data_IF_485010463665
#
_entry.id   IF_485010463665
#
_cell.length_a   1.000
_cell.length_b   1.000
_cell.length_c   1.000
_cell.angle_alpha   90.00
_cell.angle_beta   90.00
_cell.angle_gamma   90.00
#
_symmetry.space_group_name_H-M   'P 1'
#
loop_
_entity.id
_entity.type
_entity.pdbx_description
1 polymer ?
#
# COMPACT_ATOMS: atom_id res chain seq x y z
N UNK A 1 -17.76 72.75 -7.52
CA UNK A 1 -17.40 74.32 -6.91
C UNK A 1 -16.24 73.24 -6.27
N UNK A 2 -15.26 72.68 -6.57
CA UNK A 2 -14.27 72.11 -5.94
C UNK A 2 -12.83 71.34 -6.83
N UNK A 3 -12.24 72.25 -7.35
CA UNK A 3 -11.07 72.53 -8.38
C UNK A 3 -10.64 73.77 -8.47
N UNK A 4 -10.00 74.29 -7.34
CA UNK A 4 -8.81 75.21 -7.32
C UNK A 4 -8.04 75.22 -6.03
N UNK A 5 -7.95 73.75 -5.49
CA UNK A 5 -7.09 74.30 -4.31
C UNK A 5 -5.59 73.47 -4.55
N UNK A 6 -5.26 72.84 -5.58
CA UNK A 6 -4.39 71.28 -5.77
C UNK A 6 -2.96 72.07 -6.75
N UNK A 7 -2.95 73.33 -6.88
CA UNK A 7 -2.07 73.95 -7.61
C UNK A 7 -0.95 75.41 -7.08
N UNK A 8 -1.44 75.27 -5.45
CA UNK A 8 -0.34 76.49 -4.78
C UNK A 8 0.67 75.64 -4.00
N UNK A 9 0.82 73.96 -4.07
CA UNK A 9 1.28 73.42 -3.09
C UNK A 9 2.47 72.99 -3.97
N UNK A 10 2.71 72.94 -5.57
CA UNK A 10 4.05 72.27 -5.82
C UNK A 10 5.56 73.46 -6.34
N UNK A 11 4.80 74.83 -5.61
CA UNK A 11 6.00 75.73 -6.14
C UNK A 11 7.19 76.04 -4.73
N UNK A 12 6.85 75.55 -3.46
CA UNK A 12 7.52 76.03 -2.73
C UNK A 12 8.91 75.13 -1.79
N UNK A 13 8.34 74.00 -2.89
CA UNK A 13 9.45 72.64 -2.25
C UNK A 13 10.94 72.62 -3.37
N UNK A 14 11.54 73.26 -4.37
CA UNK A 14 12.71 73.71 -5.08
C UNK A 14 13.35 74.33 -4.19
N UNK A 15 14.06 75.28 -3.22
CA UNK A 15 14.83 76.12 -3.12
C UNK A 15 15.66 75.38 -1.90
N UNK A 16 15.43 74.60 -0.66
CA UNK A 16 16.46 74.47 0.22
C UNK A 16 17.07 73.01 -0.04
N UNK A 17 17.63 72.33 -1.19
CA UNK A 17 18.34 71.44 -1.08
C UNK A 17 19.86 71.41 -2.25
N UNK A 18 19.96 72.83 -2.10
CA UNK A 18 21.60 72.97 -2.68
C UNK A 18 22.66 73.06 -2.14
N UNK A 19 22.42 73.19 -0.59
CA UNK A 19 23.74 73.27 0.47
C UNK A 19 24.06 72.30 0.96
N UNK A 20 23.55 71.03 1.06
CA UNK A 20 23.77 70.00 2.17
C UNK A 20 24.18 68.79 1.35
N UNK A 21 24.89 68.52 -0.06
CA UNK A 21 25.06 67.82 -0.83
C UNK A 21 27.02 67.50 -1.06
N UNK A 22 27.67 68.80 -0.50
CA UNK A 22 29.13 68.96 -0.29
C UNK A 22 29.39 68.81 0.91
N UNK A 23 28.93 68.54 2.12
CA UNK A 23 29.61 67.93 2.96
C UNK A 23 29.60 66.38 3.55
N UNK A 24 28.85 65.89 2.51
CA UNK A 24 28.54 64.41 2.51
C UNK A 24 29.74 63.80 1.84
N UNK A 25 30.06 64.27 0.77
CA UNK A 25 31.14 63.82 -0.22
C UNK A 25 32.59 63.42 0.50
N UNK A 26 32.77 64.40 1.92
CA UNK A 26 34.02 64.80 2.17
C UNK A 26 34.40 63.20 3.90
N UNK A 27 33.21 63.03 3.89
CA UNK A 27 33.12 62.07 5.27
C UNK A 27 33.60 60.47 4.69
N UNK A 28 32.73 60.19 3.76
CA UNK A 28 33.34 58.66 2.76
C UNK A 28 34.57 58.33 2.65
N UNK A 29 35.44 58.29 2.65
CA UNK A 29 37.11 58.37 1.89
C UNK A 29 37.84 58.06 2.90
N UNK A 30 37.55 58.14 4.33
CA UNK A 30 38.70 57.97 5.26
C UNK A 30 38.01 56.24 6.43
N UNK A 31 37.11 55.54 5.80
CA UNK A 31 36.68 54.30 6.70
C UNK A 31 36.72 52.93 5.46
N UNK A 32 37.75 52.93 4.46
CA UNK A 32 37.97 51.78 3.93
C UNK A 32 39.48 50.69 4.15
N UNK A 33 39.94 51.09 5.15
CA UNK A 33 41.33 50.37 5.69
C UNK A 33 40.58 49.99 7.00
N UNK A 34 39.78 48.91 7.03
CA UNK A 34 40.13 47.94 8.32
C UNK A 34 38.89 46.60 8.18
N UNK A 35 39.82 45.39 8.34
CA UNK A 35 39.60 44.22 8.58
C UNK A 35 38.77 43.44 7.18
N UNK A 36 39.24 42.88 6.22
CA UNK A 36 38.96 42.04 5.71
C UNK A 36 38.88 40.76 6.70
N UNK A 37 38.16 39.79 7.09
CA UNK A 37 37.99 38.72 8.23
C UNK A 37 36.66 37.94 7.04
N UNK A 38 38.01 37.53 6.13
CA UNK A 38 37.12 36.39 5.33
C UNK A 38 36.38 35.38 6.27
N UNK A 39 35.34 35.25 6.47
CA UNK A 39 34.26 34.23 6.82
C UNK A 39 34.60 33.42 6.04
N UNK A 40 34.59 32.53 5.70
CA UNK A 40 34.16 31.13 4.66
C UNK A 40 32.95 31.00 4.76
N UNK A 41 31.96 31.43 3.67
CA UNK A 41 30.67 31.10 3.44
C UNK A 41 30.87 30.26 2.35
N UNK A 42 31.25 28.90 2.83
CA UNK A 42 31.07 27.87 3.02
C UNK A 42 29.48 27.26 2.83
N UNK A 43 28.78 28.23 2.18
CA UNK A 43 27.92 27.09 2.27
C UNK A 43 28.70 26.07 0.43
N UNK A 44 28.95 25.30 1.43
CA UNK A 44 28.44 24.14 0.05
C UNK A 44 27.35 24.05 -0.42
N UNK A 45 26.95 24.43 -1.46
CA UNK A 45 26.19 23.54 -2.04
C UNK A 45 26.62 21.86 -2.27
N UNK A 46 25.40 21.17 -0.99
CA UNK A 46 26.11 19.68 -1.87
C UNK A 46 24.97 19.65 -2.96
N UNK A 47 25.46 19.10 -3.52
CA UNK A 47 24.74 18.02 -4.76
C UNK A 47 24.00 17.27 -4.24
N UNK A 48 22.51 17.32 -4.37
CA UNK A 48 21.52 16.45 -4.41
C UNK A 48 22.36 15.01 -4.01
N UNK A 49 22.51 14.59 -2.72
CA UNK A 49 22.85 12.97 -2.92
C UNK A 49 22.17 12.19 -4.04
N UNK A 50 22.48 11.60 -4.91
CA UNK A 50 22.14 10.71 -6.35
C UNK A 50 21.26 9.48 -5.20
N UNK A 51 19.82 9.90 -5.67
CA UNK A 51 18.79 8.82 -5.55
C UNK A 51 19.00 7.46 -5.30
N UNK A 52 18.81 6.93 -3.94
CA UNK A 52 18.87 5.59 -3.88
C UNK A 52 17.59 4.85 -4.89
N UNK A 53 18.59 3.95 -5.84
CA UNK A 53 17.31 2.89 -6.93
C UNK A 53 17.05 2.06 -5.84
N UNK A 54 15.50 1.44 -5.91
CA UNK A 54 15.24 0.42 -5.38
C UNK A 54 13.98 0.14 -6.33
N UNK A 55 13.84 -1.53 -6.76
CA UNK A 55 12.77 -1.84 -7.27
C UNK A 55 11.57 -2.51 -6.41
N UNK A 56 10.55 -1.84 -6.70
CA UNK A 56 9.34 -2.53 -5.50
C UNK A 56 8.34 -2.82 -6.19
N UNK A 57 7.89 -4.51 -6.18
CA UNK A 57 6.58 -5.33 -6.54
C UNK A 57 5.66 -4.97 -6.27
N UNK A 58 4.65 -4.32 -6.46
CA UNK A 58 3.34 -4.35 -5.76
C UNK A 58 2.12 -4.82 -7.11
N UNK A 59 0.92 -4.27 -6.52
CA UNK A 59 -0.48 -4.89 -7.24
C UNK A 59 -1.16 -3.43 -8.13
N UNK A 60 -1.92 -3.81 -8.71
CA UNK A 60 -3.43 -3.35 -9.16
C UNK A 60 -4.35 -2.82 -8.07
N UNK A 61 -4.29 -3.74 -7.37
CA UNK A 61 -5.29 -4.12 -6.13
C UNK A 61 -5.51 -2.98 -5.37
N UNK A 62 -6.45 -2.89 -4.83
CA UNK A 62 -6.92 -1.53 -3.89
C UNK A 62 -6.17 -1.47 -2.71
N UNK A 63 -5.94 -2.60 -1.86
CA UNK A 63 -5.08 -3.16 -0.91
C UNK A 63 -3.19 -2.47 -1.42
N UNK A 64 -3.13 -2.35 -2.53
CA UNK A 64 -1.25 -1.28 -3.06
C UNK A 64 -1.61 -0.05 -2.68
N UNK A 65 -3.21 0.86 -2.57
CA UNK A 65 -2.96 2.60 -2.62
C UNK A 65 -1.66 3.14 -2.01
N UNK A 66 -1.45 2.43 -1.15
CA UNK A 66 -0.59 3.22 -0.35
C UNK A 66 0.71 3.71 -1.09
N UNK A 67 1.40 2.82 -1.50
CA UNK A 67 2.27 2.57 -2.77
C UNK A 67 2.04 3.32 -3.79
N UNK A 68 0.52 3.09 -4.29
CA UNK A 68 0.50 3.92 -5.63
C UNK A 68 0.44 5.10 -5.17
N UNK A 69 0.11 5.94 -4.38
CA UNK A 69 -0.01 7.55 -3.84
C UNK A 69 1.15 7.76 -3.60
N UNK A 70 2.24 6.82 -2.67
CA UNK A 70 3.67 7.40 -2.43
C UNK A 70 4.53 7.60 -3.90
N UNK A 71 3.92 6.79 -4.72
CA UNK A 71 4.93 6.92 -6.15
C UNK A 71 4.27 8.16 -7.30
N UNK A 72 3.24 8.11 -6.54
CA UNK A 72 2.19 9.53 -7.83
C UNK A 72 2.44 11.27 -6.68
N UNK A 73 2.82 11.04 -5.41
CA UNK A 73 2.93 12.46 -5.22
C UNK A 73 4.54 12.35 -4.47
N UNK A 74 5.07 11.68 -5.27
CA UNK A 74 6.84 11.76 -5.32
C UNK A 74 7.07 11.57 -3.71
N UNK A 75 6.91 11.00 -2.97
CA UNK A 75 7.05 10.98 -1.38
C UNK A 75 8.11 9.86 -1.58
N UNK A 76 8.27 9.14 -2.26
CA UNK A 76 9.23 8.08 -2.00
C UNK A 76 11.00 8.81 -2.08
N UNK A 77 10.77 9.95 -3.78
CA UNK A 77 11.78 10.96 -3.67
C UNK A 77 12.06 11.63 -2.83
N UNK A 78 11.03 12.38 -2.24
CA UNK A 78 11.45 13.02 -0.77
C UNK A 78 12.33 12.31 0.34
N UNK A 79 11.71 10.89 0.46
CA UNK A 79 12.85 10.42 1.09
C UNK A 79 14.31 9.67 0.46
N UNK A 80 14.55 10.75 -0.66
CA UNK A 80 15.84 9.63 -1.36
C UNK A 80 15.77 8.31 -1.92
N UNK A 81 14.64 8.63 -2.42
CA UNK A 81 14.20 6.55 -2.91
C UNK A 81 14.10 6.83 -4.67
N UNK A 82 14.36 6.68 -5.30
CA UNK A 82 14.15 6.70 -7.02
C UNK A 82 13.51 4.71 -7.41
N UNK A 83 11.75 5.05 -7.05
CA UNK A 83 11.40 3.60 -7.07
C UNK A 83 11.44 3.25 -8.65
N UNK A 84 11.62 2.03 -8.78
CA UNK A 84 11.49 1.14 -10.02
C UNK A 84 10.13 0.42 -9.84
N UNK A 85 9.31 0.45 -10.62
CA UNK A 85 8.08 -0.28 -10.32
C UNK A 85 7.85 -1.20 -11.07
N UNK A 86 7.46 -2.80 -10.37
CA UNK A 86 7.59 -4.05 -10.70
C UNK A 86 6.28 -4.09 -10.56
N UNK A 87 5.05 -4.35 -11.55
CA UNK A 87 3.92 -4.30 -11.48
C UNK A 87 3.22 -5.49 -11.46
N UNK A 88 2.27 -6.21 -11.15
CA UNK A 88 1.72 -7.69 -10.81
C UNK A 88 0.36 -7.40 -10.70
N UNK A 89 -0.40 -8.47 -10.97
CA UNK A 89 -1.97 -8.71 -11.17
C UNK A 89 -2.25 -9.18 -9.68
N UNK A 90 -1.41 -9.67 -8.83
CA UNK A 90 -1.58 -10.33 -7.40
C UNK A 90 -0.50 -10.15 -6.36
N UNK A 91 -0.89 -10.07 -5.25
CA UNK A 91 0.36 -10.06 -3.98
C UNK A 91 1.15 -11.19 -4.07
N UNK A 92 0.88 -12.79 -4.41
CA UNK A 92 1.66 -13.87 -4.31
C UNK A 92 2.65 -13.63 -5.96
N UNK A 93 2.32 -13.34 -6.65
CA UNK A 93 3.74 -13.02 -7.83
C UNK A 93 4.55 -11.68 -7.40
N UNK A 94 4.11 -11.02 -6.88
CA UNK A 94 5.01 -9.55 -6.46
C UNK A 94 5.96 -10.33 -5.12
N UNK A 95 5.39 -11.33 -4.11
CA UNK A 95 6.37 -11.71 -3.37
C UNK A 95 7.28 -12.19 -3.58
N UNK A 96 7.00 -13.48 -5.07
CA UNK A 96 7.75 -14.24 -6.11
C UNK A 96 8.79 -13.26 -6.46
N UNK A 97 9.02 -12.07 -6.83
CA UNK A 97 10.02 -11.56 -7.19
C UNK A 97 10.88 -10.70 -6.51
N UNK A 98 10.97 -11.06 -5.00
CA UNK A 98 11.40 -10.58 -4.03
C UNK A 98 11.89 -11.93 -3.62
N UNK A 99 11.04 -12.83 -3.67
CA UNK A 99 12.27 -13.99 -3.38
C UNK A 99 13.18 -14.18 -4.50
N UNK A 100 12.69 -14.25 -5.34
CA UNK A 100 13.58 -14.15 -6.78
C UNK A 100 15.14 -12.99 -7.03
N UNK A 101 14.86 -12.21 -5.96
CA UNK A 101 15.74 -10.89 -5.97
C UNK A 101 15.62 -9.90 -7.06
N UNK A 102 14.29 -10.29 -7.93
CA UNK A 102 14.26 -9.38 -8.74
C UNK A 102 13.36 -7.94 -8.29
N UNK A 103 13.02 -8.07 -6.66
CA UNK A 103 12.59 -6.44 -6.08
C UNK A 103 13.21 -6.56 -4.86
N UNK A 104 13.23 -5.54 -4.43
CA UNK A 104 13.88 -5.61 -3.03
C UNK A 104 12.53 -5.38 -2.04
N UNK A 105 11.33 -4.49 -2.19
CA UNK A 105 10.00 -4.76 -1.76
C UNK A 105 9.31 -5.24 -2.65
N UNK A 106 8.07 -6.25 -1.73
CA UNK A 106 6.67 -6.63 -2.26
C UNK A 106 5.24 -6.09 -1.28
N UNK A 107 4.51 -6.09 -1.89
CA UNK A 107 3.24 -5.47 -1.82
C UNK A 107 2.75 -7.44 -1.45
N UNK A 108 2.05 -7.92 -0.63
CA UNK A 108 1.36 -8.71 -0.64
C UNK A 108 0.29 -9.14 0.67
N UNK A 109 -0.46 -10.29 0.55
CA UNK A 109 -0.99 -10.68 1.48
C UNK A 109 -0.24 -11.86 2.33
N UNK A 110 -1.11 -11.81 3.72
CA UNK A 110 0.03 -12.64 4.88
C UNK A 110 -0.05 -14.18 4.06
N UNK A 111 -1.46 -14.56 3.70
CA UNK A 111 -1.28 -16.23 3.39
C UNK A 111 -0.24 -16.68 2.99
N UNK A 112 0.45 -15.66 1.21
CA UNK A 112 1.41 -15.65 0.45
C UNK A 112 2.86 -16.30 1.18
N UNK A 113 2.49 -15.23 2.79
CA UNK A 113 3.76 -14.73 3.01
C UNK A 113 3.71 -16.33 4.31
N UNK A 114 2.93 -16.50 4.98
CA UNK A 114 2.90 -17.71 5.41
C UNK A 114 3.47 -19.03 4.62
N UNK A 115 3.03 -19.33 3.34
CA UNK A 115 3.56 -20.40 2.63
C UNK A 115 4.77 -20.27 2.35
N UNK A 116 5.51 -18.65 2.26
CA UNK A 116 6.82 -18.99 2.02
C UNK A 116 7.91 -18.96 3.28
N UNK A 117 7.44 -18.67 4.42
CA UNK A 117 7.88 -18.40 5.44
C UNK A 117 8.04 -20.19 6.02
N UNK A 118 6.72 -21.41 5.61
CA UNK A 118 6.64 -22.50 5.62
C UNK A 118 7.80 -23.30 4.61
N UNK A 119 8.16 -22.89 3.41
CA UNK A 119 8.84 -23.49 2.40
C UNK A 119 10.59 -23.32 3.07
N UNK A 120 10.50 -21.98 4.34
CA UNK A 120 11.80 -21.49 4.44
C UNK A 120 12.33 -20.35 4.02
N UNK A 121 12.02 -19.66 3.46
CA UNK A 121 12.55 -18.58 2.61
C UNK A 121 12.40 -17.39 3.56
N UNK A 122 13.55 -16.68 3.54
CA UNK A 122 14.16 -15.69 4.46
C UNK A 122 13.96 -14.42 4.06
N UNK A 123 12.41 -14.06 4.27
CA UNK A 123 11.64 -12.90 4.12
C UNK A 123 11.38 -12.52 5.65
N UNK A 124 11.27 -11.15 5.84
CA UNK A 124 10.55 -10.05 6.65
C UNK A 124 8.97 -9.67 6.05
N UNK A 125 8.21 -9.61 7.11
CA UNK A 125 7.27 -8.06 7.32
C UNK A 125 7.96 -7.48 7.65
N UNK A 126 7.69 -5.84 7.24
CA UNK A 126 7.95 -5.22 7.78
C UNK A 126 7.05 -3.59 8.01
N UNK A 127 5.59 -4.10 7.54
CA UNK A 127 4.53 -3.27 7.89
C UNK A 127 3.09 -3.80 7.39
N UNK A 128 2.43 -3.54 7.82
CA UNK A 128 1.02 -4.01 7.43
C UNK A 128 0.70 -2.54 6.63
N UNK A 129 -0.18 -2.48 5.39
CA UNK A 129 0.09 -1.08 5.31
C UNK A 129 -1.82 -1.01 4.54
N UNK A 130 -2.73 -2.64 4.72
CA UNK A 130 -4.30 -2.54 4.88
C UNK A 130 -4.22 -3.03 5.45
N UNK A 131 -5.81 -3.06 5.90
CA UNK A 131 -6.37 -4.47 6.68
C UNK A 131 -7.85 -4.22 6.16
N UNK A 132 -8.24 -5.76 6.09
CA UNK A 132 -10.24 -5.53 5.28
C UNK A 132 -10.63 -7.00 6.04
N UNK A 133 -12.03 -7.03 6.29
CA UNK A 133 -12.42 -7.64 6.69
C UNK A 133 -13.25 -8.37 5.57
N UNK A 134 -13.55 -7.26 4.76
CA UNK A 134 -14.94 -7.52 3.52
C UNK A 134 -13.95 -7.39 1.94
N UNK A 135 -12.75 -7.61 2.05
CA UNK A 135 -12.18 -7.64 0.44
C UNK A 135 -12.33 -9.12 0.05
N UNK A 136 -12.24 -10.45 1.02
CA UNK A 136 -12.51 -11.14 0.40
C UNK A 136 -13.97 -11.85 0.55
N UNK A 137 -14.17 -12.77 -0.44
CA UNK A 137 -15.79 -13.57 -0.25
C UNK A 137 -16.08 -14.29 -1.76
N UNK A 138 -17.40 -14.96 -1.53
CA UNK A 138 -17.47 -15.55 -2.59
C UNK A 138 -18.98 -15.18 -3.55
N UNK A 139 -18.49 -14.91 -4.83
CA UNK A 139 -19.23 -14.84 -5.84
C UNK A 139 -20.41 -16.05 -6.37
N UNK A 140 -21.35 -16.47 -6.38
CA UNK A 140 -21.82 -17.27 -7.05
C UNK A 140 -23.29 -17.23 -7.57
N UNK A 141 -23.50 -18.20 -8.69
CA UNK A 141 -24.22 -17.84 -9.65
C UNK A 141 -26.12 -18.32 -9.10
N UNK A 142 -26.69 -17.61 -8.99
CA UNK A 142 -28.55 -17.85 -9.16
C UNK A 142 -29.15 -18.73 -9.89
N UNK A 143 -28.68 -18.64 -10.60
CA UNK A 143 -29.48 -19.83 -12.18
C UNK A 143 -29.08 -21.10 -12.08
N UNK A 144 -28.52 -21.30 -11.10
CA UNK A 144 -27.73 -23.10 -10.40
C UNK A 144 -28.27 -23.47 -9.18
N UNK A 145 -29.02 -22.62 -8.50
CA UNK A 145 -29.70 -22.87 -7.29
C UNK A 145 -28.63 -22.43 -6.15
N UNK A 146 -27.47 -21.69 -6.61
CA UNK A 146 -26.81 -21.12 -5.22
C UNK A 146 -27.16 -19.59 -4.73
N UNK A 147 -27.81 -19.73 -3.70
CA UNK A 147 -28.33 -18.68 -2.84
C UNK A 147 -28.07 -18.63 -1.43
N UNK A 148 -27.04 -19.85 -0.84
CA UNK A 148 -26.78 -19.56 0.38
C UNK A 148 -25.56 -20.28 0.41
N UNK A 149 -24.96 -20.16 1.02
CA UNK A 149 -23.00 -20.64 1.65
C UNK A 149 -23.37 -22.12 1.57
N UNK A 150 -24.28 -22.46 1.87
CA UNK A 150 -24.72 -24.57 2.12
C UNK A 150 -24.64 -24.68 0.67
N UNK A 151 -25.35 -24.00 -0.73
CA UNK A 151 -25.31 -24.55 -1.60
C UNK A 151 -24.92 -24.55 -2.41
N UNK A 152 -23.38 -24.47 -1.91
CA UNK A 152 -22.05 -24.45 -2.42
C UNK A 152 -21.87 -26.17 -2.83
N UNK A 153 -22.59 -27.13 -1.98
CA UNK A 153 -22.13 -28.36 -1.62
C UNK A 153 -22.46 -29.18 -2.90
N UNK A 154 -21.52 -30.00 -3.92
CA UNK A 154 -21.27 -30.37 -5.12
C UNK A 154 -21.28 -29.21 -6.12
N UNK A 155 -21.38 -28.25 -6.08
CA UNK A 155 -20.98 -27.27 -6.99
C UNK A 155 -19.46 -27.14 -7.10
N UNK A 156 -18.92 -26.42 -8.58
CA UNK A 156 -17.55 -26.11 -9.07
C UNK A 156 -17.35 -24.63 -8.02
N UNK A 157 -16.58 -25.07 -7.76
CA UNK A 157 -15.99 -23.46 -6.85
C UNK A 157 -14.56 -23.26 -7.55
N UNK A 158 -14.61 -21.77 -8.18
CA UNK A 158 -12.96 -21.45 -8.45
C UNK A 158 -12.74 -21.22 -7.42
N UNK A 159 -10.96 -20.86 -7.12
CA UNK A 159 -10.27 -20.57 -6.31
C UNK A 159 -8.66 -20.13 -6.57
N UNK A 160 -7.94 -19.31 -6.30
CA UNK A 160 -6.59 -19.11 -6.69
C UNK A 160 -5.44 -19.79 -5.32
N UNK A 161 -5.01 -20.84 -5.58
CA UNK A 161 -4.16 -21.68 -4.66
C UNK A 161 -3.33 -21.16 -4.04
N UNK A 162 -3.21 -21.35 -2.27
CA UNK A 162 -1.84 -20.38 -1.52
C UNK A 162 -2.00 -18.96 -1.92
N UNK A 163 -3.27 -18.25 -1.62
CA UNK A 163 -3.58 -17.20 -1.39
C UNK A 163 -4.92 -17.25 -0.35
N UNK A 164 -5.21 -15.82 0.05
CA UNK A 164 -6.44 -15.44 0.28
C UNK A 164 -8.00 -15.66 0.32
N UNK A 165 -8.05 -16.32 -0.84
CA UNK A 165 -8.81 -16.87 -2.08
C UNK A 165 -9.04 -18.45 -1.16
N UNK A 166 -7.89 -18.95 -1.02
CA UNK A 166 -7.43 -19.91 -1.27
C UNK A 166 -8.44 -20.53 1.04
N UNK A 167 -7.88 -19.63 1.44
CA UNK A 167 -7.84 -19.64 3.24
C UNK A 167 -9.22 -19.09 3.59
N UNK A 168 -10.27 -18.21 2.70
CA UNK A 168 -11.22 -17.79 2.98
C UNK A 168 -12.62 -18.62 2.39
N UNK A 169 -12.01 -19.36 1.48
CA UNK A 169 -13.29 -20.50 0.94
C UNK A 169 -13.19 -21.59 1.85
N UNK A 170 -11.87 -22.20 2.95
CA UNK A 170 -12.42 -22.99 3.65
C UNK A 170 -12.62 -22.62 4.66
N UNK A 171 -12.53 -21.17 5.43
CA UNK A 171 -13.16 -20.50 6.32
C UNK A 171 -14.58 -20.72 6.27
N UNK A 172 -14.73 -20.56 5.28
CA UNK A 172 -16.63 -19.84 4.56
C UNK A 172 -17.03 -21.04 4.64
N UNK A 173 -16.91 -22.59 4.22
CA UNK A 173 -16.76 -23.84 3.98
C UNK A 173 -17.17 -24.47 5.51
N UNK A 174 -15.95 -24.17 6.31
CA UNK A 174 -16.39 -24.44 7.68
C UNK A 174 -17.57 -23.66 8.68
N UNK A 175 -17.81 -22.91 8.57
CA UNK A 175 -18.34 -21.94 9.32
C UNK A 175 -20.04 -21.95 8.86
N UNK A 176 -20.17 -23.21 7.61
CA UNK A 176 -21.22 -23.26 7.38
C UNK A 176 -21.58 -24.78 7.50
N UNK A 177 -20.28 -25.44 7.88
CA UNK A 177 -20.94 -26.75 8.31
C UNK A 177 -20.53 -27.67 7.55
N UNK A 178 -19.57 -27.28 5.97
CA UNK A 178 -19.33 -27.90 4.66
C UNK A 178 -17.65 -27.88 4.98
N UNK A 179 -16.98 -28.83 4.23
CA UNK A 179 -15.56 -29.34 3.94
C UNK A 179 -15.31 -29.49 2.78
N UNK A 180 -14.29 -29.07 2.13
CA UNK A 180 -13.54 -29.12 0.60
C UNK A 180 -13.80 -30.41 -0.23
N UNK A 181 -14.23 -31.19 0.29
CA UNK A 181 -14.20 -33.02 -0.20
C UNK A 181 -15.64 -32.61 -0.75
N UNK A 182 -16.69 -31.74 -0.07
CA UNK A 182 -18.25 -31.24 -0.47
C UNK A 182 -18.73 -31.17 -1.41
N UNK A 183 -17.41 -30.17 -1.86
CA UNK A 183 -17.50 -29.41 -3.13
C UNK A 183 -16.86 -29.58 -4.21
N UNK A 184 -16.86 -29.35 -5.48
CA UNK A 184 -15.72 -29.53 -6.57
C UNK A 184 -14.29 -28.39 -6.85
N UNK A 185 -13.55 -28.16 -6.11
CA UNK A 185 -12.38 -27.02 -6.07
C UNK A 185 -12.16 -27.13 -7.13
N UNK A 186 -11.82 -26.17 -7.85
CA UNK A 186 -11.02 -25.69 -9.29
C UNK A 186 -10.14 -24.80 -9.24
N UNK A 187 -9.25 -24.83 -9.07
CA UNK A 187 -8.15 -24.24 -9.37
C UNK A 187 -7.87 -23.23 -10.68
N UNK A 188 -7.99 -21.76 -10.21
CA UNK A 188 -8.06 -21.10 -11.32
C UNK A 188 -7.04 -20.03 -10.74
N UNK A 189 -6.05 -19.40 -11.98
CA UNK A 189 -5.43 -17.78 -12.14
C UNK A 189 -6.17 -16.93 -11.63
N UNK A 190 -5.75 -15.59 -11.32
CA UNK A 190 -7.09 -14.86 -10.77
C UNK A 190 -7.63 -14.09 -12.20
N UNK A 191 -6.83 -13.95 -12.88
CA UNK A 191 -6.90 -13.96 -14.63
C UNK A 191 -7.85 -14.84 -15.34
N UNK A 192 -8.06 -15.49 -14.53
CA UNK A 192 -9.01 -16.92 -15.29
C UNK A 192 -10.69 -16.54 -14.68
N UNK A 193 -10.77 -16.40 -13.51
CA UNK A 193 -11.96 -16.53 -12.73
C UNK A 193 -13.05 -15.56 -13.39
N UNK A 194 -12.79 -14.72 -13.95
CA UNK A 194 -13.89 -14.10 -14.82
C UNK A 194 -14.65 -14.88 -16.08
N UNK A 195 -13.59 -15.06 -17.07
CA UNK A 195 -14.32 -16.06 -18.02
C UNK A 195 -14.98 -17.43 -17.55
N UNK A 196 -14.25 -18.14 -16.37
CA UNK A 196 -14.43 -19.19 -16.06
C UNK A 196 -15.95 -19.21 -15.67
N UNK A 197 -16.64 -18.18 -15.05
CA UNK A 197 -17.94 -17.74 -14.34
C UNK A 197 -18.72 -17.68 -15.13
N UNK A 198 -18.20 -16.83 -15.90
CA UNK A 198 -19.10 -16.61 -17.23
C UNK A 198 -19.51 -17.57 -18.22
N UNK A 199 -18.23 -18.23 -18.84
CA UNK A 199 -18.54 -19.70 -19.53
C UNK A 199 -19.28 -20.53 -18.81
N UNK A 200 -19.69 -20.58 -17.24
CA UNK A 200 -20.25 -21.74 -16.22
C UNK A 200 -19.36 -22.92 -16.69
N UNK A 201 -18.05 -22.65 -16.47
CA UNK A 201 -16.84 -23.83 -15.97
C UNK A 201 -16.82 -23.46 -14.75
N UNK A 202 -17.21 -22.56 -13.86
CA UNK A 202 -17.63 -23.01 -12.33
C UNK A 202 -18.98 -21.94 -12.15
N UNK A 203 -19.50 -22.85 -10.75
CA UNK A 203 -20.73 -22.31 -10.41
C UNK A 203 -20.54 -21.10 -9.35
N UNK A 204 -19.48 -20.94 -9.05
CA UNK A 204 -19.41 -19.95 -7.49
C UNK A 204 -17.31 -19.53 -7.96
N UNK A 205 -16.81 -18.66 -7.38
CA UNK A 205 -15.68 -18.13 -6.75
C UNK A 205 -15.53 -17.62 -5.42
N UNK A 206 -14.32 -18.01 -5.13
CA UNK A 206 -13.20 -17.55 -3.97
C UNK A 206 -12.80 -16.40 -4.44
N UNK A 207 -12.70 -15.19 -4.64
CA UNK A 207 -11.84 -14.06 -4.71
C UNK A 207 -11.94 -13.00 -3.64
N UNK A 208 -10.97 -11.93 -4.32
CA UNK A 208 -10.82 -10.57 -3.45
C UNK A 208 -11.62 -9.21 -4.69
N UNK A 209 -11.39 -8.90 -4.22
CA UNK A 209 -11.57 -6.81 -4.73
C UNK A 209 -10.45 -6.29 -5.81
N UNK A 210 -10.74 -5.98 -7.01
CA UNK A 210 -11.69 -5.80 -7.82
C UNK A 210 -12.69 -7.00 -8.23
N UNK A 211 -11.82 -8.28 -8.79
CA UNK A 211 -12.55 -9.26 -9.58
C UNK A 211 -13.99 -9.26 -9.01
N UNK A 212 -13.80 -9.78 -7.69
CA UNK A 212 -15.38 -10.05 -7.19
C UNK A 212 -16.59 -8.91 -7.75
N UNK A 213 -16.58 -8.03 -7.86
CA UNK A 213 -17.28 -6.60 -7.93
C UNK A 213 -17.56 -6.82 -9.28
N UNK A 214 -16.76 -7.10 -10.27
CA UNK A 214 -16.82 -6.58 -11.37
C UNK A 214 -17.54 -8.13 -12.01
N UNK A 215 -17.25 -8.98 -11.30
CA UNK A 215 -17.80 -10.91 -11.59
C UNK A 215 -19.30 -10.51 -11.13
N UNK A 216 -19.89 -10.04 -10.07
CA UNK A 216 -21.09 -10.02 -9.38
C UNK A 216 -21.53 -8.76 -10.61
N UNK A 217 -21.25 -7.84 -10.93
CA UNK A 217 -21.74 -6.74 -11.81
C UNK A 217 -21.80 -7.33 -13.11
N UNK A 218 -21.09 -8.40 -13.49
CA UNK A 218 -21.45 -9.02 -14.93
C UNK A 218 -22.53 -10.23 -14.96
N UNK A 219 -22.67 -10.64 -13.33
CA UNK A 219 -23.86 -11.95 -13.45
C UNK A 219 -25.17 -11.43 -13.19
N UNK A 220 -25.02 -9.56 -13.06
CA UNK A 220 -26.43 -8.69 -12.79
C UNK A 220 -27.20 -9.79 -11.87
N UNK A 221 -28.81 -9.81 -12.38
CA UNK A 221 -29.67 -11.00 -11.11
C UNK A 221 -29.27 -12.16 -10.87
N UNK A 222 -28.66 -12.62 -11.11
CA UNK A 222 -27.91 -13.77 -11.63
C UNK A 222 -26.70 -14.09 -10.29
N UNK A 223 -25.80 -12.77 -9.88
CA UNK A 223 -25.17 -12.58 -8.97
C UNK A 223 -25.40 -12.69 -7.66
N UNK A 224 -24.53 -13.61 -6.47
CA UNK A 224 -24.78 -13.22 -5.60
C UNK A 224 -23.39 -13.70 -4.51
N UNK A 225 -23.46 -12.53 -3.59
CA UNK A 225 -22.04 -12.25 -2.49
C UNK A 225 -22.12 -13.41 -1.29
N UNK A 226 -21.53 -13.84 -0.91
CA UNK A 226 -21.34 -14.58 0.40
C UNK A 226 -20.11 -14.07 0.99
N UNK A 227 -20.25 -12.92 1.75
CA UNK A 227 -19.32 -12.46 2.69
C UNK A 227 -19.22 -13.12 4.26
N UNK A 228 -18.50 -12.89 5.07
CA UNK A 228 -18.25 -13.12 6.75
C UNK A 228 -17.60 -12.20 7.46
N UNK A 229 -17.69 -11.07 8.04
CA UNK A 229 -17.05 -10.29 8.31
C UNK A 229 -16.23 -10.93 9.65
N UNK A 230 -16.80 -11.92 10.60
CA UNK A 230 -16.46 -12.46 11.44
C UNK A 230 -14.94 -13.55 11.53
N UNK A 231 -14.81 -14.35 10.43
CA UNK A 231 -14.30 -15.70 10.14
C UNK A 231 -12.89 -15.16 9.67
N UNK A 232 -13.01 -13.72 9.12
CA UNK A 232 -11.52 -13.64 8.65
C UNK A 232 -11.15 -12.19 8.17
N UNK A 233 -9.71 -11.56 8.62
CA UNK A 233 -9.16 -10.46 8.61
C UNK A 233 -8.35 -10.52 7.43
N UNK A 234 -8.18 -9.89 6.57
CA UNK A 234 -7.16 -9.92 5.77
C UNK A 234 -5.96 -8.75 6.03
N UNK A 235 -4.58 -9.46 6.08
CA UNK A 235 -3.77 -7.84 6.03
C UNK A 235 -3.06 -7.94 4.48
N UNK A 236 -2.42 -6.67 4.50
CA UNK A 236 -2.10 -6.66 3.20
C UNK A 236 -0.51 -5.87 3.94
N UNK A 237 0.60 -6.35 3.37
CA UNK A 237 2.10 -6.37 4.09
C UNK A 237 2.77 -5.82 2.67
N UNK A 238 4.19 -5.17 3.56
CA UNK A 238 5.04 -4.90 2.68
C UNK A 238 5.96 -6.09 3.45
N UNK A 239 6.55 -6.82 2.41
CA UNK A 239 7.45 -7.89 2.61
C UNK A 239 8.82 -7.46 1.86
N UNK A 240 9.99 -7.98 2.58
CA UNK A 240 11.39 -7.67 1.44
C UNK A 240 11.90 -8.91 1.80
N UNK A 241 13.27 -9.29 1.61
CA UNK A 241 14.51 -9.85 2.14
C UNK A 241 15.39 -9.48 3.35
N UNK A 242 15.47 -10.67 4.29
CA UNK A 242 15.89 -10.05 5.22
C UNK A 242 17.16 -9.95 5.21
N UNK A 243 18.02 -10.51 4.51
CA UNK A 243 19.48 -9.49 3.95
C UNK A 243 19.45 -8.74 3.65
N UNK A 244 18.56 -8.08 2.83
CA UNK A 244 18.45 -6.58 2.18
C UNK A 244 17.81 -5.53 3.28
N UNK A 245 16.66 -6.51 4.21
CA UNK A 245 16.85 -5.32 5.27
C UNK A 245 18.02 -4.48 6.23
N UNK A 246 18.38 -6.23 6.69
CA UNK A 246 19.81 -6.12 7.77
C UNK A 246 20.99 -5.33 7.22
N UNK A 247 21.42 -5.46 5.16
CA UNK A 247 22.09 -4.42 4.97
C UNK A 247 21.79 -3.14 4.90
N UNK A 248 20.23 -2.63 4.30
CA UNK A 248 19.86 -1.59 4.19
C UNK A 248 18.71 -0.80 4.94
N UNK A 249 18.93 -0.66 6.16
CA UNK A 249 18.04 -0.62 7.00
C UNK A 249 17.99 1.38 7.41
N UNK A 250 18.48 2.08 6.84
CA UNK A 250 18.12 3.42 6.62
C UNK A 250 17.07 3.70 4.78
N UNK A 251 17.29 2.79 3.88
CA UNK A 251 16.50 2.72 2.78
C UNK A 251 15.40 2.08 3.19
N UNK A 252 15.10 0.92 3.95
CA UNK A 252 13.70 0.54 4.78
C UNK A 252 12.90 1.36 5.94
N UNK A 253 13.54 2.56 6.53
CA UNK A 253 12.94 3.23 7.01
C UNK A 253 12.57 4.64 6.23
N UNK A 254 13.29 4.79 5.05
CA UNK A 254 12.83 5.96 3.97
C UNK A 254 11.88 5.88 3.27
N UNK A 255 11.71 4.52 3.33
CA UNK A 255 10.35 3.32 2.55
C UNK A 255 9.24 3.74 3.44
N UNK A 256 9.66 3.17 4.45
CA UNK A 256 8.35 3.50 5.43
C UNK A 256 8.08 5.02 5.85
N UNK A 257 8.72 5.76 6.00
CA UNK A 257 8.25 7.38 5.93
C UNK A 257 7.88 7.67 4.75
N UNK A 258 7.69 7.29 3.37
CA UNK A 258 7.17 7.66 2.35
C UNK A 258 5.89 6.79 2.41
N UNK A 259 5.82 5.51 2.91
CA UNK A 259 4.32 5.20 3.01
C UNK A 259 3.37 5.82 4.44
N UNK A 260 3.84 5.97 5.07
CA UNK A 260 3.69 7.15 6.21
C UNK A 260 2.66 8.51 5.82
N UNK A 261 3.48 9.14 4.64
CA UNK A 261 3.02 10.23 4.43
C UNK A 261 1.93 9.84 3.51
N UNK A 262 1.45 8.92 3.03
CA UNK A 262 0.90 8.41 1.95
C UNK A 262 -0.42 8.11 2.50
N UNK A 263 -0.48 7.46 3.92
CA UNK A 263 -1.07 7.52 4.81
C UNK A 263 -2.02 8.02 5.12
N UNK A 264 -1.19 9.10 5.37
CA UNK A 264 -1.89 10.92 5.81
C UNK A 264 -2.69 11.37 4.86
N UNK A 265 -2.12 10.92 3.88
CA UNK A 265 -2.81 12.01 2.79
C UNK A 265 -4.15 11.25 2.35
N UNK A 266 -4.22 9.63 2.10
CA UNK A 266 -5.32 9.07 1.70
C UNK A 266 -6.61 9.12 2.86
N UNK A 267 -5.72 9.49 3.98
CA UNK A 267 -7.13 9.77 5.21
C UNK A 267 -7.59 10.91 5.19
N UNK A 268 -6.53 12.15 4.69
CA UNK A 268 -7.42 13.28 4.27
C UNK A 268 -8.04 13.56 2.82
N UNK A 269 -7.71 12.65 2.28
CA UNK A 269 -8.14 12.99 0.56
C UNK A 269 -8.53 11.99 0.13
N UNK A 270 -9.37 11.46 0.12
CA UNK A 270 -10.08 9.94 -0.16
C UNK A 270 -10.41 10.11 -1.78
N UNK A 271 -11.53 10.97 -1.92
CA UNK A 271 -11.12 11.22 -3.23
C UNK A 271 -10.02 11.70 -4.16
N UNK A 272 -9.11 12.10 -3.83
CA UNK A 272 -7.86 12.57 -4.81
C UNK A 272 -6.90 10.79 -4.76
N UNK A 273 -7.10 10.19 -3.51
CA UNK A 273 -6.18 8.89 -3.58
C UNK A 273 -6.77 7.94 -4.93
N UNK A 274 -8.70 7.97 -4.52
CA UNK A 274 -9.33 7.28 -5.55
C UNK A 274 -8.68 7.48 -6.93
N UNK A 275 -8.77 9.35 -7.38
CA UNK A 275 -8.12 9.31 -8.89
C UNK A 275 -6.88 8.81 -8.95
N UNK A 276 -5.87 9.05 -7.55
CA UNK A 276 -4.69 8.82 -8.12
C UNK A 276 -5.17 6.91 -8.87
N UNK A 277 -5.31 6.18 -7.92
CA UNK A 277 -5.68 4.83 -8.42
C UNK A 277 -6.21 4.78 -9.80
N UNK A 278 -7.41 5.62 -9.93
CA UNK A 278 -7.90 4.80 -11.49
C UNK A 278 -6.73 5.01 -12.61
N UNK A 279 -6.25 6.75 -12.18
CA UNK A 279 -5.22 6.73 -13.23
C UNK A 279 -3.96 5.93 -13.57
N UNK A 280 -3.21 5.04 -12.04
CA UNK A 280 -2.21 4.71 -12.11
C UNK A 280 -2.37 2.93 -12.49
N UNK A 281 -4.03 2.77 -12.42
CA UNK A 281 -4.23 0.93 -12.03
C UNK A 281 -4.96 1.05 -13.77
N UNK A 282 -5.64 2.09 -14.44
CA UNK A 282 -6.74 2.48 -15.36
C UNK A 282 -8.14 1.34 -14.92
N UNK A 283 -7.69 1.49 -14.05
CA UNK A 283 -9.76 0.85 -13.14
C UNK A 283 -10.30 1.98 -12.85
N UNK A 284 -11.97 1.82 -13.62
CA UNK A 284 -12.91 2.59 -13.34
C UNK A 284 -13.12 3.48 -12.04
N UNK A 285 -13.69 4.54 -11.64
CA UNK A 285 -13.11 5.18 -10.63
C UNK A 285 -14.35 5.01 -9.70
N UNK A 286 -15.68 4.93 -10.47
CA UNK A 286 -16.59 4.32 -9.81
C UNK A 286 -16.57 2.62 -9.12
N UNK A 287 -16.05 2.11 -9.70
CA UNK A 287 -15.58 0.77 -9.13
C UNK A 287 -14.30 0.82 -8.01
N UNK A 288 -13.58 1.51 -8.02
CA UNK A 288 -12.46 1.79 -6.50
C UNK A 288 -13.82 2.41 -5.65
N UNK A 289 -14.10 3.75 -5.85
CA UNK A 289 -15.39 4.13 -4.63
C UNK A 289 -16.16 3.30 -4.17
N UNK A 290 -16.87 2.57 -5.23
CA UNK A 290 -17.56 1.35 -4.62
C UNK A 290 -16.94 -0.16 -3.52
N UNK A 291 -15.68 -0.03 -3.45
CA UNK A 291 -15.53 -0.65 -2.52
C UNK A 291 -14.11 -0.22 -1.38
N UNK A 292 -14.01 1.33 -1.59
CA UNK A 292 -13.25 2.00 -0.69
C UNK A 292 -13.52 1.76 0.54
N UNK A 293 -14.51 1.85 1.25
CA UNK A 293 -14.83 1.68 2.29
C UNK A 293 -14.68 0.34 2.91
N UNK A 294 -14.47 -0.82 2.44
CA UNK A 294 -13.97 -2.22 2.84
C UNK A 294 -12.40 -2.27 3.03
N UNK A 295 -11.24 -1.11 2.67
CA UNK A 295 -10.21 -1.02 2.89
C UNK A 295 -10.00 0.02 4.12
N UNK A 296 -9.04 -0.55 4.94
CA UNK A 296 -8.52 0.16 6.34
C UNK A 296 -7.15 0.45 5.88
N UNK A 297 -6.33 1.73 5.38
CA UNK A 297 -5.15 1.98 5.12
C UNK A 297 -4.11 2.56 6.41
N UNK A 298 -3.47 1.40 7.13
CA UNK A 298 -2.48 2.17 8.20
C UNK A 298 -1.25 1.37 7.63
N UNK A 299 -0.20 1.89 8.44
CA UNK A 299 1.32 1.67 8.43
C UNK A 299 1.06 1.25 9.77
N UNK A 300 1.33 -0.22 10.12
CA UNK A 300 0.85 -0.40 11.45
C UNK A 300 2.00 -2.11 11.40
N UNK A 301 2.35 -2.55 12.59
CA UNK A 301 2.47 -4.41 12.84
C UNK A 301 1.75 -4.19 14.48
N UNK A 302 0.97 -5.07 13.73
CA UNK A 302 -0.38 -5.39 15.03
C UNK A 302 -0.30 -6.91 14.99
N UNK A 303 -1.25 -7.38 16.30
CA UNK A 303 -1.60 -8.39 16.46
C UNK A 303 -2.09 -9.29 15.59
N UNK A 304 -2.78 -8.66 15.07
CA UNK A 304 -3.73 -8.93 13.66
C UNK A 304 -2.97 -10.20 12.84
N UNK A 305 -1.95 -9.56 12.45
CA UNK A 305 -0.95 -10.32 11.56
C UNK A 305 -0.44 -11.37 11.78
N UNK A 306 -0.02 -11.36 13.34
CA UNK A 306 0.45 -12.67 14.04
C UNK A 306 -0.46 -13.82 14.09
N UNK A 307 -1.92 -12.93 14.56
CA UNK A 307 -3.04 -14.78 14.91
C UNK A 307 -3.28 -14.82 13.54
N UNK A 308 -3.42 -14.15 13.00
CA UNK A 308 -3.54 -14.92 11.26
C UNK A 308 -2.71 -15.71 10.57
N UNK A 309 -1.19 -14.72 10.73
CA UNK A 309 -0.50 -16.30 9.58
C UNK A 309 -0.60 -17.50 10.98
N UNK A 310 -0.85 -17.44 11.93
CA UNK A 310 -0.67 -19.17 12.95
C UNK A 310 -1.93 -19.68 12.40
N UNK A 311 -2.94 -18.89 12.31
CA UNK A 311 -4.12 -19.60 11.84
C UNK A 311 -4.46 -19.99 10.63
N UNK A 312 -3.68 -19.52 9.72
CA UNK A 312 -3.63 -20.27 8.36
C UNK A 312 -2.32 -21.11 8.27
N UNK A 313 -1.52 -21.36 9.22
CA UNK A 313 -0.76 -22.30 9.38
C UNK A 313 -1.35 -23.30 9.73
N UNK A 314 -1.82 -23.57 11.03
CA UNK A 314 -3.10 -24.49 11.13
C UNK A 314 -3.78 -24.88 10.04
N UNK A 315 -4.41 -24.01 9.77
CA UNK A 315 -5.73 -24.22 7.88
C UNK A 315 -4.38 -25.48 7.26
N UNK A 316 -2.81 -24.95 6.83
CA UNK A 316 -2.19 -25.19 6.00
C UNK A 316 -2.19 -26.94 6.53
N UNK A 317 -1.62 -27.04 7.83
CA UNK A 317 -0.98 -28.40 8.03
C UNK A 317 -2.60 -29.60 8.24
N UNK A 318 -3.42 -28.75 9.01
CA UNK A 318 -4.82 -29.67 8.61
C UNK A 318 -5.09 -30.21 7.34
N UNK A 319 -5.20 -29.41 6.55
CA UNK A 319 -5.63 -29.39 4.92
C UNK A 319 -4.33 -30.07 4.10
N UNK A 320 -3.54 -30.62 4.68
CA UNK A 320 -1.73 -31.19 3.96
C UNK A 320 -1.23 -30.14 2.73
N UNK A 321 -0.82 -28.92 2.91
CA UNK A 321 -0.84 -28.47 1.93
C UNK A 321 0.72 -28.02 2.40
N UNK A 322 1.24 -28.19 3.46
CA UNK A 322 2.54 -28.21 3.57
C UNK A 322 3.21 -29.41 4.26
N UNK A 323 4.36 -30.01 3.98
CA UNK A 323 5.16 -31.08 5.14
C UNK A 323 5.16 -30.76 6.09
N UNK A 324 5.43 -29.27 6.85
CA UNK A 324 5.55 -28.59 8.07
C UNK A 324 4.96 -29.41 9.32
N UNK A 325 5.42 -29.86 10.35
CA UNK A 325 4.16 -30.67 11.88
C UNK A 325 4.78 -29.23 12.77
N UNK A 326 5.44 -28.64 12.60
CA UNK A 326 5.88 -27.80 13.78
C UNK A 326 5.19 -25.63 13.46
N UNK A 327 4.65 -25.01 14.29
CA UNK A 327 4.21 -23.71 14.06
C UNK A 327 5.57 -22.75 14.16
N UNK A 328 6.32 -22.09 12.99
CA UNK A 328 6.75 -21.04 12.65
C UNK A 328 6.77 -20.23 13.87
N UNK A 329 8.39 -19.66 14.35
CA UNK A 329 8.20 -18.68 15.21
C UNK A 329 7.32 -17.18 14.65
N UNK A 330 6.97 -16.60 14.39
CA UNK A 330 6.42 -15.92 13.15
C UNK A 330 6.81 -14.48 13.42
N UNK A 331 7.25 -13.90 14.96
CA UNK A 331 8.08 -13.09 15.21
C UNK A 331 9.41 -12.95 14.66
N UNK A 332 10.04 -13.84 14.43
CA UNK A 332 11.39 -14.08 14.28
C UNK A 332 11.24 -13.47 12.36
N UNK A 333 10.39 -13.51 11.39
CA UNK A 333 9.53 -12.56 10.62
C UNK A 333 9.34 -11.35 10.30
N UNK A 334 9.14 -10.84 11.32
CA UNK A 334 8.41 -9.40 11.21
C UNK A 334 9.41 -8.68 11.78
N UNK A 335 9.93 -7.45 11.34
CA UNK A 335 10.97 -6.77 11.32
C UNK A 335 10.19 -5.83 11.98
N UNK A 336 10.69 -5.58 13.18
CA UNK A 336 9.78 -4.04 13.91
C UNK A 336 10.86 -3.02 14.31
N UNK A 337 12.04 -3.17 14.23
CA UNK A 337 12.71 -2.13 14.44
C UNK A 337 12.72 -0.94 13.77
N UNK A 338 12.67 -1.43 12.38
CA UNK A 338 12.82 -0.15 11.03
C UNK A 338 11.66 1.22 11.49
N UNK A 339 10.21 0.35 11.36
CA UNK A 339 9.18 1.08 11.64
C UNK A 339 8.77 1.78 13.38
N UNK A 340 9.75 0.81 14.56
CA UNK A 340 9.07 1.62 15.89
C UNK A 340 10.49 2.62 15.69
N UNK A 341 11.40 2.85 15.30
CA UNK A 341 12.15 3.89 15.03
C UNK A 341 12.06 5.11 14.52
N UNK A 342 10.97 5.51 13.99
CA UNK A 342 10.10 6.25 12.88
C UNK A 342 8.99 6.50 13.69
N UNK A 343 8.14 5.53 14.04
CA UNK A 343 6.93 5.58 14.33
C UNK A 343 6.42 4.27 14.95
N UNK A 344 6.82 4.83 16.70
CA UNK A 344 6.92 3.68 17.72
C UNK A 344 5.45 3.42 18.54
N UNK A 345 4.39 4.13 17.90
CA UNK A 345 3.29 3.67 18.07
C UNK A 345 2.61 3.19 16.73
N UNK A 346 2.73 3.21 15.71
CA UNK A 346 2.45 1.90 14.73
C UNK A 346 2.96 0.51 14.96
N UNK A 347 3.56 0.06 16.51
CA UNK A 347 4.29 -1.30 17.22
C UNK A 347 2.61 -1.38 17.95
N UNK A 348 2.03 -2.35 17.79
CA UNK A 348 0.47 -2.71 17.89
C UNK A 348 0.74 -4.39 18.66
N UNK A 349 2.13 -4.89 18.82
CA UNK A 349 2.29 -6.44 18.89
C UNK A 349 2.88 -6.80 20.35
N UNK A 350 2.08 -7.05 21.27
CA UNK A 350 2.56 -7.54 22.43
C UNK A 350 3.89 -8.61 22.44
N UNK A 351 5.06 -9.09 22.96
CA UNK A 351 6.06 -10.19 22.96
C UNK A 351 5.62 -11.15 23.51
#
# INVERSE_FOLDING_TARGET
>A
MILFAWKRYALLKQQKHAGWKIFIALMFMAALTSCQKSAPDNAEQRSPEPLQKITVAYTYQPQSTLVHVAVAKGYFTEEGLDVQPLMHTYGKAALQSVVENKADFATVAETPVMFNVLKGEKIFVIANIEASSMNNAIVARKDVGIISPGDLKGKRVGYTPGTTSDFFLDSLLTANGLTRQEIKPVALKPEEMQDAIIARKVDAISTWNYPLTQINRQLGADGTLFYDREIYTETFNIAARQDFVQKNPETVKSFLRALIKAEHFVTKNPDEAQSIMSATTKIDKNLIHDVWDAFNYHVVLDQTLLITLEDETRWAMKNKLTERTDMPDYLSFIHLDSLKAIEPEAIRMNR
#
